data_IF_077007581105
#
_entry.id   IF_077007581105
#
_cell.length_a   1.000
_cell.length_b   1.000
_cell.length_c   1.000
_cell.angle_alpha   90.00
_cell.angle_beta   90.00
_cell.angle_gamma   90.00
#
_symmetry.space_group_name_H-M   'P 1'
#
loop_
_entity.id
_entity.type
_entity.pdbx_description
1 polymer ?
#
# COMPACT_ATOMS: atom_id res chain seq x y z
N UNK A 1 0.96 70.88 41.04
CA UNK A 1 2.23 71.23 40.00
C UNK A 1 1.61 70.71 39.00
N UNK A 2 1.13 70.26 37.61
CA UNK A 2 0.92 70.99 36.13
C UNK A 2 2.48 70.36 35.76
N UNK A 3 1.97 69.75 34.91
CA UNK A 3 2.49 69.50 33.39
C UNK A 3 2.17 68.63 32.65
N UNK A 4 0.75 68.62 31.76
CA UNK A 4 0.54 68.86 30.40
C UNK A 4 1.13 67.88 29.68
N UNK A 5 0.38 67.27 28.65
CA UNK A 5 0.68 66.14 27.44
C UNK A 5 1.60 66.65 26.25
N UNK A 6 1.93 65.61 25.59
CA UNK A 6 2.09 65.85 23.95
C UNK A 6 2.21 64.72 23.05
N UNK A 7 0.97 64.64 22.10
CA UNK A 7 0.44 63.87 21.11
C UNK A 7 1.43 63.79 20.57
N UNK A 8 1.58 62.72 19.98
CA UNK A 8 2.84 62.10 18.62
C UNK A 8 1.99 61.23 18.04
N UNK A 9 1.71 61.84 16.67
CA UNK A 9 0.99 61.10 15.56
C UNK A 9 2.36 60.60 14.82
N UNK A 10 2.18 59.27 14.50
CA UNK A 10 3.28 58.88 13.80
C UNK A 10 2.22 58.47 12.40
N UNK A 11 2.71 59.38 10.85
CA UNK A 11 2.42 58.90 9.59
C UNK A 11 2.59 57.66 9.33
N UNK A 12 1.76 56.54 9.61
CA UNK A 12 2.68 55.41 8.32
C UNK A 12 1.94 56.34 6.87
N UNK A 13 2.70 55.47 5.97
CA UNK A 13 2.43 55.75 4.58
C UNK A 13 1.20 54.92 3.55
N UNK A 14 0.25 55.66 3.29
CA UNK A 14 -0.57 54.78 2.42
C UNK A 14 0.12 53.97 1.80
N UNK A 15 0.56 52.37 1.59
CA UNK A 15 0.32 51.85 0.84
C UNK A 15 -0.08 51.52 -0.32
N UNK A 16 -0.41 51.62 -1.54
CA UNK A 16 -0.41 52.17 -3.05
C UNK A 16 -1.93 50.83 -3.81
N UNK A 17 -1.47 49.46 -3.10
CA UNK A 17 -1.71 48.05 -3.94
C UNK A 17 -2.68 47.36 -3.18
N UNK A 18 -3.83 48.26 -2.60
CA UNK A 18 -4.92 47.86 -2.12
C UNK A 18 -6.20 47.99 -3.10
N UNK A 19 -6.19 48.67 -4.20
CA UNK A 19 -7.41 49.07 -4.64
C UNK A 19 -7.25 48.10 -6.33
N UNK A 20 -6.96 46.85 -6.35
CA UNK A 20 -7.72 46.71 -7.98
C UNK A 20 -9.28 45.79 -7.64
N UNK A 21 -10.08 46.46 -7.80
CA UNK A 21 -11.38 46.00 -7.92
C UNK A 21 -11.58 45.48 -9.09
N UNK A 22 -11.72 43.64 -9.12
CA UNK A 22 -11.85 42.90 -9.55
C UNK A 22 -13.29 43.37 -10.54
N UNK A 23 -13.42 44.22 -11.76
CA UNK A 23 -14.80 44.16 -12.56
C UNK A 23 -14.75 43.31 -12.85
N UNK A 24 -15.71 42.14 -12.15
CA UNK A 24 -16.17 40.87 -12.63
C UNK A 24 -16.86 41.64 -14.08
N UNK A 25 -17.00 41.15 -15.01
CA UNK A 25 -17.42 41.07 -16.08
C UNK A 25 -18.82 40.12 -16.18
N UNK A 26 -20.02 40.93 -16.29
CA UNK A 26 -21.33 40.26 -16.03
C UNK A 26 -21.50 39.06 -17.04
N UNK A 27 -21.40 37.57 -16.63
CA UNK A 27 -21.45 36.31 -17.27
C UNK A 27 -22.90 36.54 -17.72
N UNK A 28 -23.16 36.87 -19.04
CA UNK A 28 -24.91 36.31 -19.77
C UNK A 28 -25.10 35.29 -19.20
N UNK A 29 -26.23 34.61 -19.21
CA UNK A 29 -26.53 33.40 -18.47
C UNK A 29 -26.67 32.62 -19.98
N UNK A 30 -25.57 31.44 -20.25
CA UNK A 30 -25.63 30.80 -21.18
C UNK A 30 -26.88 29.57 -21.67
N UNK A 31 -27.16 29.74 -22.39
CA UNK A 31 -28.16 29.35 -22.97
C UNK A 31 -28.48 27.76 -23.15
N UNK A 32 -29.21 26.90 -22.76
CA UNK A 32 -29.48 25.70 -23.08
C UNK A 32 -28.88 25.33 -24.90
N UNK A 33 -29.27 26.28 -25.77
CA UNK A 33 -28.68 25.96 -26.83
C UNK A 33 -27.06 25.81 -27.25
N UNK A 34 -26.34 27.32 -26.50
CA UNK A 34 -25.14 27.19 -26.68
C UNK A 34 -24.34 26.14 -25.75
N UNK A 35 -24.87 25.25 -24.87
CA UNK A 35 -24.20 24.02 -23.92
C UNK A 35 -24.42 22.76 -25.46
N UNK A 36 -25.68 22.78 -26.00
CA UNK A 36 -25.62 21.94 -26.73
C UNK A 36 -24.67 22.05 -28.20
N UNK A 37 -24.58 23.42 -28.38
CA UNK A 37 -23.72 23.48 -29.59
C UNK A 37 -22.04 22.92 -29.59
N UNK A 38 -21.66 23.27 -28.40
CA UNK A 38 -20.07 22.76 -27.93
C UNK A 38 -20.47 21.50 -27.57
N UNK A 39 -21.59 20.31 -28.26
CA UNK A 39 -21.41 19.23 -27.69
C UNK A 39 -20.75 18.45 -29.22
N UNK A 40 -21.48 19.12 -30.40
CA UNK A 40 -21.24 18.46 -31.49
C UNK A 40 -19.81 18.61 -31.98
N UNK A 41 -18.93 19.78 -31.69
CA UNK A 41 -17.53 20.09 -32.05
C UNK A 41 -16.92 18.75 -31.00
N UNK A 42 -16.92 18.19 -30.08
CA UNK A 42 -16.96 17.17 -29.38
C UNK A 42 -17.19 15.95 -29.44
N UNK A 43 -17.52 15.70 -30.69
CA UNK A 43 -18.22 14.52 -31.16
C UNK A 43 -17.04 14.03 -32.33
N UNK A 44 -15.81 14.57 -32.77
CA UNK A 44 -14.83 14.22 -33.46
C UNK A 44 -13.62 13.40 -32.46
N UNK A 45 -13.70 13.99 -31.14
CA UNK A 45 -12.75 12.68 -30.44
C UNK A 45 -13.79 11.86 -29.52
N UNK A 46 -14.22 10.58 -30.17
CA UNK A 46 -14.43 9.29 -29.57
C UNK A 46 -13.26 9.45 -28.82
N UNK A 47 -13.69 9.14 -27.60
CA UNK A 47 -12.68 8.53 -26.45
C UNK A 47 -12.11 7.66 -27.24
N UNK A 48 -10.68 7.09 -27.06
CA UNK A 48 -9.86 5.70 -27.78
C UNK A 48 -10.52 5.14 -26.44
N UNK A 49 -11.25 4.37 -27.05
CA UNK A 49 -11.50 3.02 -26.21
C UNK A 49 -10.28 2.73 -25.09
N UNK A 50 -10.32 2.48 -24.20
CA UNK A 50 -9.53 2.16 -23.11
C UNK A 50 -8.38 0.52 -24.13
N UNK A 51 -7.72 0.62 -24.60
CA UNK A 51 -7.15 -0.51 -25.05
C UNK A 51 -6.80 -1.94 -23.91
N UNK A 52 -7.09 -1.71 -23.12
CA UNK A 52 -6.88 -2.07 -21.42
C UNK A 52 -8.05 -2.93 -21.09
N UNK A 53 -8.97 -3.39 -21.82
CA UNK A 53 -10.44 -4.19 -21.65
C UNK A 53 -9.36 -5.60 -21.96
N UNK A 54 -8.18 -6.35 -21.19
CA UNK A 54 -7.56 -7.54 -21.68
C UNK A 54 -8.76 -8.35 -21.29
N UNK A 55 -8.78 -9.17 -22.52
CA UNK A 55 -9.63 -10.59 -22.22
C UNK A 55 -9.43 -11.18 -20.99
N UNK A 56 -10.13 -11.57 -20.38
CA UNK A 56 -9.93 -12.26 -18.96
C UNK A 56 -8.80 -13.66 -19.31
N UNK A 57 -9.25 -14.25 -20.28
CA UNK A 57 -8.57 -15.69 -20.31
C UNK A 57 -7.28 -14.90 -21.13
N UNK A 58 -6.63 -13.95 -21.50
CA UNK A 58 -5.50 -13.55 -22.82
C UNK A 58 -4.41 -13.83 -21.54
N UNK A 59 -3.28 -14.55 -22.30
CA UNK A 59 -1.84 -14.98 -21.66
C UNK A 59 -1.93 -13.88 -20.55
N UNK A 60 -0.76 -13.90 -19.49
CA UNK A 60 -0.10 -12.15 -19.02
C UNK A 60 0.59 -11.71 -19.96
N UNK A 61 0.33 -10.15 -20.30
CA UNK A 61 1.23 -9.45 -21.00
C UNK A 61 2.47 -9.68 -19.94
N UNK A 62 3.97 -9.57 -21.11
CA UNK A 62 4.89 -9.37 -20.31
C UNK A 62 5.50 -8.10 -21.18
N UNK A 63 6.17 -7.18 -20.15
CA UNK A 63 6.86 -5.86 -20.62
C UNK A 63 8.03 -6.25 -21.33
N UNK A 64 8.10 -5.27 -22.22
CA UNK A 64 9.79 -5.40 -22.97
C UNK A 64 11.19 -5.30 -21.63
N UNK A 65 10.90 -4.70 -20.65
CA UNK A 65 12.00 -4.95 -19.45
C UNK A 65 11.87 -5.95 -18.79
N UNK A 66 10.86 -6.45 -18.57
CA UNK A 66 10.39 -8.01 -18.09
C UNK A 66 11.19 -9.18 -18.64
N UNK A 67 11.23 -8.99 -20.14
CA UNK A 67 11.52 -9.77 -21.45
C UNK A 67 12.73 -9.81 -21.66
N UNK A 68 13.24 -8.34 -21.68
CA UNK A 68 15.00 -8.31 -21.54
C UNK A 68 15.86 -8.80 -20.69
N UNK A 69 15.38 -8.69 -19.11
CA UNK A 69 15.59 -9.28 -18.35
C UNK A 69 16.07 -11.13 -18.17
N UNK A 70 14.60 -11.49 -18.28
CA UNK A 70 14.81 -12.83 -18.84
C UNK A 70 15.33 -13.79 -19.86
N UNK A 71 15.91 -12.95 -20.73
CA UNK A 71 16.53 -13.16 -21.96
C UNK A 71 18.22 -13.59 -21.83
N UNK A 72 18.23 -12.34 -20.88
CA UNK A 72 20.11 -11.83 -19.85
C UNK A 72 20.06 -12.77 -19.40
N UNK A 73 19.05 -12.86 -18.15
CA UNK A 73 19.52 -13.86 -16.74
C UNK A 73 18.91 -15.19 -16.76
N UNK A 74 17.77 -15.61 -17.48
CA UNK A 74 17.65 -17.08 -18.04
C UNK A 74 16.97 -17.10 -19.14
N UNK A 75 18.41 -17.06 -20.13
CA UNK A 75 18.07 -17.29 -21.91
C UNK A 75 17.19 -18.63 -22.01
N UNK A 76 17.52 -19.65 -21.23
CA UNK A 76 16.64 -20.96 -20.97
C UNK A 76 14.92 -21.09 -20.91
N UNK A 77 14.45 -20.30 -20.51
CA UNK A 77 13.56 -20.24 -20.17
C UNK A 77 12.75 -19.76 -21.47
N UNK A 78 11.63 -20.25 -21.69
CA UNK A 78 10.15 -20.22 -22.54
C UNK A 78 9.31 -18.96 -21.58
N UNK A 79 8.76 -18.18 -22.64
CA UNK A 79 7.95 -16.94 -22.07
C UNK A 79 6.78 -17.79 -21.29
N UNK A 80 6.50 -19.26 -21.84
CA UNK A 80 5.27 -19.58 -20.95
C UNK A 80 6.12 -19.87 -19.60
N UNK A 81 7.29 -20.38 -19.63
CA UNK A 81 7.62 -20.25 -18.34
C UNK A 81 7.87 -19.48 -17.15
N UNK A 82 8.50 -18.42 -18.00
CA UNK A 82 8.71 -16.91 -17.29
C UNK A 82 7.14 -16.28 -16.84
N UNK A 83 6.29 -16.88 -17.96
CA UNK A 83 4.78 -16.37 -17.37
C UNK A 83 3.83 -17.28 -16.29
N UNK A 84 4.80 -18.42 -15.93
CA UNK A 84 4.44 -19.31 -14.91
C UNK A 84 4.89 -18.83 -13.20
N UNK A 85 3.20 -18.76 -12.37
CA UNK A 85 4.03 -18.14 -11.01
C UNK A 85 4.87 -19.12 -10.51
N UNK A 86 4.78 -20.47 -10.87
CA UNK A 86 5.04 -21.67 -9.67
C UNK A 86 6.91 -21.86 -10.25
N UNK A 87 7.37 -21.80 -11.70
CA UNK A 87 8.30 -21.34 -12.53
C UNK A 87 9.02 -19.83 -10.84
N UNK A 88 8.27 -18.87 -11.12
CA UNK A 88 9.24 -17.85 -10.59
C UNK A 88 9.45 -18.08 -8.95
N UNK A 89 8.37 -18.54 -8.40
CA UNK A 89 8.80 -19.29 -7.32
C UNK A 89 10.15 -19.96 -6.93
N UNK A 90 10.16 -21.00 -8.04
CA UNK A 90 11.29 -21.90 -7.81
C UNK A 90 12.68 -21.52 -8.27
N UNK A 91 12.45 -20.31 -8.91
CA UNK A 91 13.32 -19.21 -9.55
C UNK A 91 13.77 -18.31 -8.61
N UNK A 92 13.22 -17.92 -7.53
CA UNK A 92 13.86 -16.98 -6.75
C UNK A 92 15.02 -16.35 -6.49
N UNK A 93 15.09 -15.44 -6.46
CA UNK A 93 16.56 -15.33 -5.63
C UNK A 93 17.17 -15.51 -4.53
N UNK A 94 17.50 -16.43 -3.58
CA UNK A 94 17.84 -16.86 -2.29
C UNK A 94 18.94 -16.93 -1.54
N UNK A 95 19.95 -16.79 -2.42
CA UNK A 95 21.88 -16.90 -2.39
C UNK A 95 22.18 -16.14 -2.92
N UNK A 96 23.31 -16.24 -2.01
CA UNK A 96 24.47 -14.73 -2.48
C UNK A 96 25.10 -15.02 -3.98
N UNK A 97 25.04 -16.01 -4.15
CA UNK A 97 25.42 -16.41 -5.35
C UNK A 97 24.52 -16.30 -6.88
N UNK A 98 22.87 -16.24 -6.72
CA UNK A 98 21.85 -16.29 -7.32
C UNK A 98 21.96 -14.85 -7.79
N UNK A 99 22.07 -13.93 -6.11
CA UNK A 99 21.30 -12.36 -6.23
C UNK A 99 22.88 -11.90 -6.94
N UNK A 100 24.59 -12.67 -7.18
CA UNK A 100 25.55 -11.72 -7.71
C UNK A 100 25.35 -12.38 -9.28
N UNK A 101 24.80 -13.33 -9.64
CA UNK A 101 24.62 -13.45 -10.73
C UNK A 101 24.00 -12.21 -11.88
N UNK A 102 22.84 -11.36 -10.99
CA UNK A 102 21.86 -10.35 -11.01
C UNK A 102 22.52 -9.49 -11.05
N UNK A 103 22.92 -9.05 -9.71
CA UNK A 103 23.06 -7.35 -9.50
C UNK A 103 24.35 -7.44 -9.00
N UNK A 104 25.04 -6.07 -9.53
CA UNK A 104 26.29 -5.69 -8.57
C UNK A 104 26.02 -5.22 -7.33
N UNK A 105 26.15 -5.92 -6.71
CA UNK A 105 25.86 -5.87 -4.92
C UNK A 105 27.41 -5.00 -4.54
N UNK A 106 27.33 -4.35 -3.60
CA UNK A 106 28.18 -3.62 -2.29
C UNK A 106 28.75 -4.68 -1.27
N UNK A 107 29.84 -4.57 -1.09
CA UNK A 107 30.41 -5.14 0.09
C UNK A 107 29.75 -5.33 1.50
N UNK A 108 28.80 -4.02 1.44
CA UNK A 108 27.59 -4.11 2.43
C UNK A 108 26.26 -4.62 2.70
N UNK A 109 25.80 -4.79 0.96
CA UNK A 109 24.65 -6.01 0.82
C UNK A 109 25.67 -7.14 1.01
N UNK A 110 26.67 -7.65 0.40
CA UNK A 110 27.15 -8.80 0.50
C UNK A 110 27.63 -9.48 2.09
N UNK A 111 28.12 -8.39 2.70
CA UNK A 111 28.40 -8.78 4.09
C UNK A 111 26.62 -8.54 5.07
N UNK A 112 25.76 -8.34 4.65
CA UNK A 112 24.07 -8.20 5.21
C UNK A 112 23.79 -9.39 4.90
N UNK A 113 23.71 -9.71 3.53
CA UNK A 113 23.28 -10.85 2.95
C UNK A 113 24.41 -12.61 3.59
N UNK A 114 25.11 -12.35 3.72
CA UNK A 114 26.31 -13.65 4.76
C UNK A 114 25.56 -13.55 5.96
N UNK A 115 25.91 -12.38 6.98
CA UNK A 115 25.20 -12.18 8.04
C UNK A 115 23.33 -12.72 8.36
N UNK A 116 22.89 -12.77 7.21
CA UNK A 116 21.36 -12.72 7.42
C UNK A 116 21.08 -11.98 8.87
N UNK A 117 21.24 -10.72 8.35
CA UNK A 117 20.46 -9.56 9.29
C UNK A 117 18.79 -10.00 9.63
N UNK A 118 18.83 -10.50 10.83
CA UNK A 118 17.62 -10.97 11.75
C UNK A 118 17.09 -12.41 10.70
N UNK A 119 16.00 -13.08 11.20
CA UNK A 119 15.89 -14.11 10.77
C UNK A 119 15.25 -13.85 9.50
N UNK A 120 14.69 -12.64 8.97
CA UNK A 120 13.90 -12.73 7.72
C UNK A 120 15.51 -12.92 6.57
N UNK A 121 15.10 -13.67 5.51
CA UNK A 121 15.94 -14.68 4.36
C UNK A 121 15.93 -13.45 3.26
N UNK A 122 16.48 -13.49 2.50
CA UNK A 122 16.47 -12.85 0.93
C UNK A 122 15.27 -13.96 0.56
N UNK A 123 14.49 -13.33 -0.77
CA UNK A 123 13.72 -14.22 -1.32
C UNK A 123 13.39 -12.97 -2.14
N UNK A 124 13.57 -13.18 -3.51
CA UNK A 124 13.15 -11.99 -4.69
C UNK A 124 12.65 -13.13 -6.33
N UNK A 125 11.39 -12.98 -6.51
CA UNK A 125 11.28 -13.17 -8.07
C UNK A 125 11.75 -12.98 -9.09
N UNK A 126 12.00 -13.41 -9.88
CA UNK A 126 13.30 -13.18 -11.44
C UNK A 126 11.84 -12.46 -11.90
N UNK A 127 10.83 -12.41 -11.78
CA UNK A 127 10.26 -11.16 -12.82
C UNK A 127 9.97 -9.78 -11.76
N UNK A 128 10.06 -9.97 -10.08
CA UNK A 128 10.40 -8.57 -9.57
C UNK A 128 11.90 -8.05 -9.42
N UNK A 129 12.59 -8.84 -9.47
CA UNK A 129 14.02 -8.24 -9.59
C UNK A 129 14.30 -7.74 -11.58
N UNK A 130 13.77 -8.12 -11.67
CA UNK A 130 13.54 -6.98 -13.12
C UNK A 130 13.53 -5.89 -13.07
N UNK A 131 12.22 -5.24 -12.05
CA UNK A 131 12.29 -3.62 -11.69
C UNK A 131 12.67 -3.20 -11.02
N UNK A 132 13.94 -4.01 -10.75
CA UNK A 132 15.05 -3.18 -9.34
C UNK A 132 16.35 -2.52 -10.14
N UNK A 133 16.98 -1.81 -9.98
CA UNK A 133 18.73 -1.33 -10.33
C UNK A 133 19.40 -2.49 -10.23
N UNK A 134 19.87 -3.19 -11.08
CA UNK A 134 21.25 -4.11 -11.11
C UNK A 134 22.37 -3.31 -10.95
N UNK A 135 22.17 -2.31 -10.72
CA UNK A 135 23.71 -1.42 -10.54
C UNK A 135 23.54 -0.26 -9.22
N UNK A 136 22.93 0.23 -9.04
CA UNK A 136 22.61 1.05 -8.07
C UNK A 136 21.87 0.70 -6.72
N UNK A 137 22.33 0.83 -5.91
CA UNK A 137 22.05 0.51 -4.56
C UNK A 137 21.09 0.73 -3.46
N UNK A 138 20.75 2.07 -4.24
CA UNK A 138 20.01 3.20 -3.71
C UNK A 138 18.21 3.12 -4.07
N UNK A 139 18.31 2.17 -5.49
CA UNK A 139 17.27 2.25 -6.16
C UNK A 139 15.98 1.84 -4.88
N UNK A 140 15.34 2.37 -5.11
CA UNK A 140 13.62 2.31 -4.08
C UNK A 140 13.25 0.89 -3.72
N UNK A 141 13.22 0.22 -5.10
CA UNK A 141 12.59 -1.12 -5.10
C UNK A 141 14.27 -2.74 -4.60
N UNK A 142 15.13 -2.10 -4.93
CA UNK A 142 16.64 -3.24 -4.67
C UNK A 142 16.70 -2.57 -2.77
N UNK A 143 16.58 -1.40 -2.28
CA UNK A 143 17.01 -1.08 -0.75
C UNK A 143 15.33 -1.53 0.09
N UNK A 144 14.49 -2.15 -0.43
CA UNK A 144 13.33 -2.90 0.00
C UNK A 144 13.74 -4.18 0.18
N UNK A 145 14.40 -5.07 -0.83
CA UNK A 145 14.35 -6.20 -0.94
C UNK A 145 15.55 -7.01 -0.23
N UNK A 146 17.03 -6.26 -0.57
CA UNK A 146 17.84 -6.46 -0.56
C UNK A 146 18.70 -5.71 0.88
N UNK A 147 19.42 -6.56 1.78
CA UNK A 147 19.43 -6.37 2.76
C UNK A 147 20.80 -5.84 3.04
N UNK A 148 20.76 -4.79 3.87
CA UNK A 148 21.66 -3.67 4.14
C UNK A 148 22.41 -3.79 5.55
N UNK A 149 23.37 -3.07 5.93
CA UNK A 149 24.29 -3.09 7.69
C UNK A 149 23.45 -2.50 7.94
N UNK A 150 22.94 -1.52 7.62
CA UNK A 150 21.34 -0.54 8.92
C UNK A 150 20.88 -1.57 9.69
N UNK A 151 20.16 -2.88 8.77
CA UNK A 151 19.45 -3.82 9.82
C UNK A 151 19.99 -4.28 10.91
N UNK A 152 21.14 -3.81 11.08
CA UNK A 152 21.99 -4.96 12.23
C UNK A 152 21.88 -3.59 13.27
N UNK A 153 21.51 -2.38 12.77
CA UNK A 153 21.30 -1.05 14.03
C UNK A 153 20.03 -1.26 14.70
N UNK A 154 19.97 -1.75 15.78
CA UNK A 154 18.96 -1.11 16.86
C UNK A 154 18.82 -0.14 17.38
N UNK A 155 17.72 1.02 17.16
CA UNK A 155 17.27 1.75 17.39
C UNK A 155 16.31 1.87 18.47
N UNK A 156 16.27 3.09 19.40
CA UNK A 156 14.89 2.93 20.44
C UNK A 156 13.74 3.14 20.16
N UNK A 157 12.94 2.04 20.71
CA UNK A 157 11.78 1.87 20.35
C UNK A 157 11.27 0.56 19.48
N UNK A 158 12.06 -0.08 18.91
CA UNK A 158 12.04 -1.43 17.86
C UNK A 158 11.58 -2.21 18.74
N UNK A 159 11.19 -3.34 18.24
CA UNK A 159 10.89 -4.86 19.00
C UNK A 159 10.17 -5.44 17.70
N UNK A 160 10.65 -6.99 18.18
CA UNK A 160 10.49 -8.07 17.14
C UNK A 160 8.91 -8.16 16.82
N UNK A 161 8.08 -8.00 17.96
CA UNK A 161 6.43 -7.99 17.64
C UNK A 161 6.23 -6.49 18.19
N UNK A 162 6.44 -4.98 17.64
CA UNK A 162 5.97 -3.87 18.27
C UNK A 162 4.31 -3.39 18.10
N UNK A 163 3.70 -4.58 17.13
CA UNK A 163 2.44 -4.46 17.49
C UNK A 163 1.48 -4.94 18.78
N UNK A 164 2.17 -6.48 19.50
CA UNK A 164 1.71 -6.93 20.58
C UNK A 164 1.02 -7.76 20.04
N UNK A 165 1.34 -8.46 18.08
CA UNK A 165 -0.08 -9.40 17.93
C UNK A 165 0.58 -11.06 18.69
N UNK A 166 1.48 -11.06 19.24
CA UNK A 166 1.52 -12.39 20.30
C UNK A 166 0.49 -12.17 21.60
N UNK A 167 0.16 -11.19 22.64
CA UNK A 167 -0.65 -10.85 23.46
C UNK A 167 -2.01 -10.84 22.88
N UNK A 168 -2.33 -10.67 22.05
CA UNK A 168 -3.88 -10.97 21.23
C UNK A 168 -4.17 -11.93 20.57
N UNK A 169 -3.32 -12.82 20.60
CA UNK A 169 -3.40 -14.31 19.97
C UNK A 169 -4.05 -14.93 20.95
N UNK A 170 -5.54 -15.07 20.71
CA UNK A 170 -6.20 -16.15 21.29
C UNK A 170 -5.70 -17.58 21.38
N UNK A 171 -5.51 -18.07 19.72
CA UNK A 171 -4.90 -19.09 19.86
C UNK A 171 -4.11 -18.96 18.50
N UNK A 172 -3.01 -19.64 18.17
CA UNK A 172 -2.04 -19.82 17.23
C UNK A 172 -2.71 -19.30 15.70
N UNK A 173 -1.83 -18.34 15.26
CA UNK A 173 -1.91 -18.37 14.22
C UNK A 173 -3.66 -17.28 13.75
N UNK A 174 -4.05 -16.80 14.92
CA UNK A 174 -5.12 -15.56 15.19
C UNK A 174 -4.81 -14.88 16.00
N UNK A 175 -5.06 -13.84 15.64
CA UNK A 175 -4.84 -12.29 15.85
C UNK A 175 -6.14 -11.39 16.09
N UNK A 176 -6.47 -11.86 17.53
CA UNK A 176 -7.78 -10.88 17.99
C UNK A 176 -7.96 -9.66 18.88
N UNK A 177 -7.57 -8.66 18.16
CA UNK A 177 -7.42 -7.21 18.79
C UNK A 177 -8.64 -6.61 18.80
N UNK A 178 -9.73 -6.38 17.72
CA UNK A 178 -10.92 -5.39 17.44
C UNK A 178 -12.00 -6.02 17.70
N UNK A 179 -12.62 -5.67 18.50
CA UNK A 179 -14.34 -6.12 19.16
C UNK A 179 -14.93 -7.01 17.43
N UNK A 180 -14.87 -7.01 16.61
CA UNK A 180 -15.51 -7.36 15.32
C UNK A 180 -14.59 -8.09 14.54
N UNK A 181 -13.54 -8.34 14.11
CA UNK A 181 -12.83 -8.30 13.49
C UNK A 181 -11.37 -9.66 13.78
N UNK A 182 -10.68 -10.13 12.90
CA UNK A 182 -9.66 -10.87 13.14
C UNK A 182 -8.66 -10.97 11.80
N UNK A 183 -7.43 -11.31 12.32
CA UNK A 183 -6.05 -11.39 11.08
C UNK A 183 -6.09 -12.89 11.48
N UNK A 184 -6.23 -13.74 10.28
CA UNK A 184 -6.06 -15.17 10.29
C UNK A 184 -4.58 -14.93 9.50
N UNK A 185 -3.84 -15.85 10.10
CA UNK A 185 -1.85 -16.05 9.71
C UNK A 185 -2.11 -17.61 8.96
N UNK A 186 -2.28 -17.81 7.60
CA UNK A 186 -2.28 -18.60 6.82
C UNK A 186 -1.20 -19.18 6.48
N UNK A 187 -0.36 -18.65 6.59
CA UNK A 187 1.32 -19.24 6.11
C UNK A 187 2.14 -18.23 6.36
N UNK A 188 3.60 -18.68 6.74
CA UNK A 188 4.89 -18.19 6.95
C UNK A 188 5.69 -17.98 5.50
N UNK A 189 4.93 -18.24 4.44
CA UNK A 189 5.76 -18.11 3.53
C UNK A 189 5.45 -17.04 2.28
N UNK A 190 6.50 -16.15 1.60
CA UNK A 190 6.56 -15.02 1.10
C UNK A 190 7.08 -15.74 -0.41
N UNK A 191 6.65 -14.69 -1.57
CA UNK A 191 7.01 -14.94 -2.81
C UNK A 191 7.94 -14.08 -3.04
N UNK A 192 8.14 -13.31 -2.33
CA UNK A 192 9.02 -11.85 -2.26
C UNK A 192 9.48 -11.37 -0.85
N UNK A 193 10.72 -11.40 0.11
CA UNK A 193 10.32 -10.60 1.62
C UNK A 193 10.76 -9.25 1.76
N UNK A 194 9.79 -8.79 1.88
CA UNK A 194 10.55 -7.10 2.10
C UNK A 194 10.95 -6.62 3.37
N UNK A 195 12.46 -6.32 3.15
CA UNK A 195 13.29 -5.92 4.36
C UNK A 195 12.58 -5.11 5.39
N UNK A 196 11.41 -4.25 5.36
CA UNK A 196 10.49 -3.49 6.05
C UNK A 196 9.47 -4.43 6.72
N UNK A 197 9.57 -6.12 7.00
CA UNK A 197 8.19 -6.65 7.36
C UNK A 197 8.16 -6.28 8.50
N UNK A 198 6.72 -6.38 9.14
CA UNK A 198 6.21 -6.10 10.72
C UNK A 198 6.13 -7.37 11.36
N UNK A 199 5.99 -8.83 10.42
CA UNK A 199 6.21 -9.84 10.96
C UNK A 199 7.27 -10.83 10.58
N UNK A 200 8.50 -10.19 10.17
CA UNK A 200 9.77 -10.72 10.07
C UNK A 200 10.13 -11.76 10.68
N UNK A 201 9.86 -11.81 12.31
CA UNK A 201 10.31 -12.95 13.12
C UNK A 201 9.18 -13.84 12.82
N UNK A 202 8.09 -14.49 12.16
CA UNK A 202 7.06 -15.60 11.98
C UNK A 202 6.90 -15.96 10.26
N UNK A 203 7.62 -15.13 9.18
CA UNK A 203 8.16 -15.34 8.04
C UNK A 203 9.60 -15.86 7.79
N UNK A 204 9.41 -16.74 6.49
CA UNK A 204 10.52 -17.53 5.89
C UNK A 204 11.02 -18.83 6.59
N UNK A 205 11.00 -18.73 7.54
CA UNK A 205 11.58 -20.17 8.68
C UNK A 205 10.89 -21.10 8.55
N UNK A 206 11.31 -22.44 8.39
CA UNK A 206 10.24 -23.70 8.27
C UNK A 206 10.84 -24.53 9.58
N UNK A 207 10.15 -24.80 10.51
CA UNK A 207 10.23 -25.03 11.84
C UNK A 207 10.68 -24.27 13.08
N UNK A 208 9.77 -23.27 13.32
CA UNK A 208 9.80 -22.34 14.52
C UNK A 208 8.46 -22.26 14.87
N UNK A 209 8.67 -21.74 16.01
CA UNK A 209 6.98 -21.81 16.83
C UNK A 209 5.79 -21.24 15.82
N UNK A 210 6.07 -20.97 14.66
CA UNK A 210 4.91 -20.81 13.80
C UNK A 210 4.42 -21.81 12.66
N UNK A 211 4.01 -22.60 13.46
CA UNK A 211 3.48 -23.94 12.21
C UNK A 211 2.39 -23.25 11.69
N UNK A 212 2.17 -22.96 10.81
CA UNK A 212 1.42 -22.90 9.97
C UNK A 212 0.09 -24.15 8.83
N UNK A 213 -0.07 -24.97 9.86
CA UNK A 213 -0.51 -26.28 9.81
C UNK A 213 -2.19 -26.23 9.70
N UNK A 214 -2.24 -27.67 9.11
CA UNK A 214 -3.58 -27.62 9.01
C UNK A 214 -4.40 -27.80 10.84
N UNK A 215 -4.04 -28.17 11.44
CA UNK A 215 -4.79 -28.17 13.23
C UNK A 215 -4.50 -26.56 13.67
N UNK A 216 -3.41 -26.24 13.20
CA UNK A 216 -4.07 -24.70 13.78
C UNK A 216 -5.11 -23.90 12.95
N UNK A 217 -5.49 -24.19 11.62
CA UNK A 217 -6.24 -23.48 10.63
C UNK A 217 -7.81 -23.89 11.60
N UNK A 218 -7.34 -24.99 12.07
CA UNK A 218 -9.04 -26.14 12.90
C UNK A 218 -9.38 -25.41 13.90
N UNK A 219 -7.74 -25.07 14.65
CA UNK A 219 -7.80 -24.20 15.73
C UNK A 219 -8.64 -22.82 15.48
N UNK A 220 -8.21 -22.11 14.91
CA UNK A 220 -8.22 -20.76 14.30
C UNK A 220 -10.09 -20.41 14.29
N UNK A 221 -10.11 -21.62 13.54
CA UNK A 221 -11.77 -21.73 12.72
C UNK A 221 -12.84 -21.99 13.41
N UNK A 222 -12.39 -22.76 14.64
CA UNK A 222 -13.28 -23.05 15.44
C UNK A 222 -13.10 -22.41 16.72
N UNK A 223 -12.57 -21.03 16.83
CA UNK A 223 -12.50 -19.74 17.67
C UNK A 223 -13.50 -18.98 16.99
N UNK A 224 -12.97 -18.73 15.65
CA UNK A 224 -14.05 -18.00 15.13
C UNK A 224 -15.82 -18.08 14.90
N UNK A 225 -15.42 -19.55 15.01
CA UNK A 225 -16.96 -19.98 14.66
C UNK A 225 -17.90 -19.98 16.13
N UNK A 226 -17.20 -20.05 17.20
CA UNK A 226 -17.61 -20.09 19.08
C UNK A 226 -17.83 -18.03 19.08
N UNK A 227 -17.58 -17.21 18.45
CA UNK A 227 -17.28 -15.81 18.90
C UNK A 227 -18.23 -14.85 17.29
N UNK A 228 -19.70 -15.12 17.27
CA UNK A 228 -20.30 -14.57 16.83
C UNK A 228 -20.27 -12.80 16.29
N UNK A 229 -19.48 -12.30 17.44
CA UNK A 229 -19.32 -10.83 17.33
C UNK A 229 -18.29 -10.63 16.11
N UNK A 230 -17.27 -11.91 15.57
CA UNK A 230 -16.62 -11.32 14.56
C UNK A 230 -17.06 -11.68 13.68
N UNK A 231 -17.30 -10.42 12.57
CA UNK A 231 -17.66 -10.46 11.55
C UNK A 231 -16.96 -10.32 10.33
N UNK A 232 -15.70 -10.05 10.34
CA UNK A 232 -14.91 -9.44 9.42
C UNK A 232 -13.44 -10.49 9.82
N UNK A 233 -12.89 -10.80 8.34
CA UNK A 233 -11.88 -11.73 8.79
C UNK A 233 -10.68 -11.84 7.67
N UNK A 234 -9.65 -11.03 7.78
CA UNK A 234 -8.30 -10.54 7.38
C UNK A 234 -7.49 -11.72 7.13
N UNK A 235 -7.54 -12.25 6.04
CA UNK A 235 -7.00 -13.36 5.99
C UNK A 235 -4.79 -13.22 5.61
N UNK A 236 -4.20 -13.54 6.15
CA UNK A 236 -2.54 -12.76 5.62
C UNK A 236 -1.68 -13.54 6.64
N UNK A 237 -0.43 -13.44 6.46
CA UNK A 237 0.53 -14.23 7.97
C UNK A 237 1.91 -13.83 6.62
N UNK A 238 2.37 -14.88 6.23
CA UNK A 238 3.61 -14.25 4.77
C UNK A 238 2.48 -13.89 3.87
N UNK A 239 2.20 -14.41 2.86
CA UNK A 239 1.23 -14.07 1.85
C UNK A 239 0.37 -15.00 1.66
N UNK A 240 -0.80 -14.85 1.14
CA UNK A 240 -1.97 -16.10 1.67
C UNK A 240 -2.00 -16.31 -0.08
N UNK A 241 -1.93 -15.56 -1.31
CA UNK A 241 -1.70 -15.97 -2.24
C UNK A 241 -0.55 -17.13 -2.99
N UNK A 242 0.45 -17.45 -1.66
CA UNK A 242 1.73 -18.32 -1.96
C UNK A 242 1.16 -19.96 -2.06
N UNK A 243 -0.66 -19.78 -1.33
CA UNK A 243 -1.20 -20.59 -1.29
C UNK A 243 -1.54 -21.43 -2.70
N UNK A 244 -1.71 -22.63 -2.86
CA UNK A 244 -2.31 -23.39 -4.34
C UNK A 244 -3.96 -23.02 -3.74
N UNK A 245 -4.28 -22.93 -5.36
CA UNK A 245 -5.67 -22.82 -4.95
C UNK A 245 -6.46 -23.69 -4.18
N UNK A 246 -6.87 -25.41 -4.45
CA UNK A 246 -6.93 -25.51 -3.55
C UNK A 246 -7.23 -25.93 -2.53
N UNK A 247 -5.68 -25.23 -1.48
CA UNK A 247 -5.61 -24.85 -0.14
C UNK A 247 -6.62 -23.55 0.41
N UNK A 248 -6.65 -22.34 -0.65
CA UNK A 248 -6.96 -21.50 -0.48
C UNK A 248 -8.63 -21.09 -0.88
N UNK A 249 -9.19 -22.40 -1.56
CA UNK A 249 -10.58 -23.04 -1.83
C UNK A 249 -10.93 -23.30 -0.51
N UNK A 250 -10.25 -24.31 0.37
CA UNK A 250 -10.98 -24.84 1.42
C UNK A 250 -10.83 -23.90 2.61
N UNK A 251 -9.74 -23.18 2.70
CA UNK A 251 -9.73 -21.85 4.02
C UNK A 251 -10.91 -21.15 3.83
N UNK A 252 -11.26 -20.43 2.69
CA UNK A 252 -12.47 -19.60 2.23
C UNK A 252 -13.94 -20.20 2.23
N UNK A 253 -13.90 -20.97 1.93
CA UNK A 253 -15.17 -22.36 2.07
C UNK A 253 -15.60 -22.36 3.38
N UNK A 254 -14.40 -22.80 4.22
CA UNK A 254 -14.57 -23.41 5.35
C UNK A 254 -15.25 -21.67 6.17
N UNK A 255 -14.27 -20.92 5.99
CA UNK A 255 -14.86 -19.32 6.44
C UNK A 255 -16.79 -19.07 6.00
N UNK A 256 -16.59 -19.14 5.00
CA UNK A 256 -17.95 -19.03 4.50
C UNK A 256 -19.13 -19.74 4.85
N UNK A 257 -18.59 -21.01 5.99
CA UNK A 257 -19.09 -21.46 5.95
C UNK A 257 -20.23 -21.23 7.45
N UNK A 258 -19.04 -20.15 8.04
CA UNK A 258 -19.81 -19.40 9.33
C UNK A 258 -20.67 -18.15 9.10
N UNK A 259 -22.21 -18.47 9.90
CA UNK A 259 -23.28 -17.75 9.48
C UNK A 259 -23.40 -16.48 9.97
N UNK A 260 -21.94 -16.46 10.63
CA UNK A 260 -22.00 -14.75 10.84
C UNK A 260 -20.82 -14.05 10.46
N UNK A 261 -20.01 -14.62 9.56
CA UNK A 261 -18.72 -13.97 8.97
C UNK A 261 -19.54 -13.19 7.76
N UNK A 262 -19.75 -11.99 7.91
CA UNK A 262 -20.11 -11.24 6.83
C UNK A 262 -19.41 -11.14 5.20
N UNK A 263 -17.97 -10.79 5.59
CA UNK A 263 -16.89 -10.66 4.51
C UNK A 263 -15.24 -11.27 5.13
N UNK A 264 -14.96 -11.22 3.43
CA UNK A 264 -13.73 -11.89 4.41
C UNK A 264 -12.26 -10.97 3.29
N UNK A 265 -11.54 -10.30 3.69
CA UNK A 265 -10.19 -9.53 2.80
C UNK A 265 -9.19 -10.44 2.83
N UNK A 266 -8.07 -10.63 1.70
CA UNK A 266 -7.35 -11.01 1.10
C UNK A 266 -6.02 -9.98 1.62
N UNK A 267 -4.78 -10.05 2.33
CA UNK A 267 -4.04 -9.07 2.78
C UNK A 267 -2.87 -9.49 2.36
N UNK A 268 -2.20 -9.46 0.41
CA UNK A 268 -1.08 -9.57 -0.07
C UNK A 268 -0.08 -8.59 -0.98
N UNK A 269 1.05 -8.98 -1.48
CA UNK A 269 1.91 -8.25 -2.24
C UNK A 269 2.07 -9.02 -3.70
N UNK A 270 1.45 -10.31 -3.31
CA UNK A 270 1.71 -11.22 -5.06
C UNK A 270 0.76 -10.45 -5.86
N UNK A 271 0.15 -10.04 -5.88
CA UNK A 271 -0.43 -9.33 -7.33
C UNK A 271 0.52 -8.09 -7.56
N UNK A 272 1.74 -7.74 -7.24
CA UNK A 272 2.71 -6.99 -7.20
C UNK A 272 3.86 -7.63 -7.81
N UNK A 273 4.35 -8.26 -6.58
CA UNK A 273 5.78 -8.93 -6.63
C UNK A 273 5.53 -10.45 -7.81
N UNK A 274 4.76 -10.68 -8.09
CA UNK A 274 4.43 -11.81 -8.82
C UNK A 274 2.75 -11.89 -9.39
N UNK A 275 2.63 -10.88 -10.34
CA UNK A 275 1.15 -10.84 -10.82
C UNK A 275 0.94 -12.24 -11.66
N UNK A 276 2.12 -13.10 -12.30
CA UNK A 276 1.59 -14.31 -12.82
C UNK A 276 0.40 -15.16 -11.76
N UNK A 277 0.56 -15.07 -11.06
CA UNK A 277 0.14 -15.52 -9.57
C UNK A 277 -1.58 -15.50 -9.65
N UNK A 278 -1.83 -14.45 -10.25
CA UNK A 278 -3.10 -13.85 -10.78
C UNK A 278 -3.79 -14.38 -11.79
N UNK A 279 -3.91 -15.68 -12.23
CA UNK A 279 -4.32 -16.25 -13.16
C UNK A 279 -6.34 -16.64 -13.26
N UNK A 280 -6.51 -16.98 -14.38
CA UNK A 280 -7.81 -16.76 -14.90
C UNK A 280 -8.42 -17.66 -13.74
N UNK A 281 -7.99 -19.05 -13.57
CA UNK A 281 -8.64 -19.82 -12.65
C UNK A 281 -9.05 -19.14 -11.02
N UNK A 282 -7.63 -19.28 -11.04
CA UNK A 282 -7.60 -18.34 -9.06
C UNK A 282 -8.56 -17.45 -9.19
N UNK A 283 -9.13 -16.27 -10.47
CA UNK A 283 -9.91 -15.37 -10.46
C UNK A 283 -11.12 -16.05 -10.50
N UNK A 284 -11.57 -17.18 -10.88
CA UNK A 284 -12.59 -17.70 -10.89
C UNK A 284 -13.10 -18.39 -9.93
N UNK A 285 -12.07 -19.07 -9.05
CA UNK A 285 -12.03 -20.01 -7.41
C UNK A 285 -12.62 -18.39 -6.79
N UNK A 286 -11.67 -17.54 -6.79
CA UNK A 286 -12.21 -16.50 -5.60
C UNK A 286 -13.53 -15.89 -5.70
N UNK A 287 -14.20 -15.49 -6.83
CA UNK A 287 -14.99 -15.00 -7.08
C UNK A 287 -16.72 -15.96 -6.47
N UNK A 288 -16.13 -16.63 -5.96
CA UNK A 288 -17.63 -17.92 -5.15
C UNK A 288 -17.32 -17.60 -3.59
N UNK A 289 -16.49 -16.51 -3.25
CA UNK A 289 -16.36 -16.33 -2.13
C UNK A 289 -16.94 -15.00 -1.56
N UNK A 290 -17.55 -14.33 -2.70
CA UNK A 290 -18.16 -12.84 -2.59
C UNK A 290 -19.05 -12.92 -1.02
N UNK A 291 -19.10 -11.80 -0.38
CA UNK A 291 -17.97 -10.62 -0.46
C UNK A 291 -16.60 -10.75 -0.47
N UNK A 292 -15.81 -10.77 -0.70
CA UNK A 292 -14.33 -10.52 -1.10
C UNK A 292 -13.77 -9.37 -1.15
N UNK A 293 -12.83 -9.36 -0.30
CA UNK A 293 -11.99 -7.70 -0.83
C UNK A 293 -10.92 -8.09 -0.67
N UNK A 294 -9.58 -7.15 -1.19
CA UNK A 294 -8.51 -7.33 -1.38
C UNK A 294 -7.52 -6.54 -1.20
N UNK A 295 -6.37 -5.90 0.42
CA UNK A 295 -5.79 -5.51 0.70
C UNK A 295 -4.42 -5.60 -0.22
N UNK A 296 -3.85 -4.78 -1.03
CA UNK A 296 -2.94 -4.60 -1.87
C UNK A 296 -1.31 -3.85 -1.49
N UNK A 297 -0.39 -4.41 -1.41
CA UNK A 297 0.80 -3.53 -0.69
C UNK A 297 1.73 -3.15 -2.15
N UNK A 298 1.46 -1.75 -2.18
CA UNK A 298 2.06 -1.31 -3.03
C UNK A 298 3.04 -0.37 -2.49
N UNK A 299 4.54 -0.03 -3.05
CA UNK A 299 5.73 1.16 -2.04
C UNK A 299 6.12 2.10 -2.99
N UNK A 300 5.76 1.72 -4.25
CA UNK A 300 6.54 2.51 -5.19
C UNK A 300 6.15 2.52 -6.90
N UNK A 301 5.58 4.08 -7.51
CA UNK A 301 5.32 3.95 -8.88
C UNK A 301 5.65 3.00 -10.06
N UNK A 302 7.37 2.31 -9.89
CA UNK A 302 7.98 1.55 -10.35
C UNK A 302 7.14 -0.35 -10.91
N UNK A 303 6.72 -0.03 -10.08
CA UNK A 303 5.80 -1.30 -9.45
C UNK A 303 4.31 -1.42 -10.50
N UNK A 304 4.09 -0.01 -10.82
CA UNK A 304 2.70 0.02 -11.91
C UNK A 304 3.37 -0.80 -13.38
N UNK A 305 3.46 -1.72 -13.55
CA UNK A 305 3.71 -2.32 -14.90
C UNK A 305 2.30 -2.74 -15.61
N UNK A 306 2.83 -3.02 -16.79
CA UNK A 306 1.52 -3.76 -17.80
C UNK A 306 1.11 -5.41 -17.16
N UNK A 307 2.23 -5.86 -16.64
CA UNK A 307 1.50 -6.79 -16.06
C UNK A 307 0.76 -6.83 -14.75
N UNK A 308 1.04 -6.09 -13.74
CA UNK A 308 0.43 -5.42 -12.92
C UNK A 308 -0.78 -5.00 -13.05
N UNK A 309 -0.83 -4.16 -14.34
CA UNK A 309 -1.75 -3.78 -14.44
C UNK A 309 -3.12 -4.76 -14.93
N UNK A 310 -2.81 -5.68 -15.65
CA UNK A 310 -3.61 -6.58 -15.82
C UNK A 310 -3.83 -7.60 -14.98
N UNK A 311 -3.30 -7.85 -14.21
CA UNK A 311 -3.38 -8.87 -12.79
C UNK A 311 -4.89 -8.00 -11.87
N UNK A 312 -4.41 -7.00 -12.01
CA UNK A 312 -5.65 -5.90 -11.16
C UNK A 312 -6.59 -5.67 -12.02
N UNK A 313 -6.64 -5.12 -13.62
CA UNK A 313 -7.97 -5.56 -14.22
C UNK A 313 -8.72 -6.87 -14.12
N UNK A 314 -7.97 -7.78 -14.10
CA UNK A 314 -8.74 -9.68 -13.92
C UNK A 314 -9.45 -10.02 -12.24
N UNK A 315 -8.72 -8.88 -11.17
CA UNK A 315 -9.08 -9.14 -9.79
C UNK A 315 -10.34 -8.08 -9.86
N UNK A 316 -10.69 -7.42 -10.27
CA UNK A 316 -11.44 -6.08 -10.40
C UNK A 316 -12.85 -6.14 -11.44
N UNK A 317 -12.29 -7.02 -12.47
CA UNK A 317 -13.45 -7.24 -13.29
C UNK A 317 -14.18 -8.74 -12.69
N UNK A 318 -13.71 -9.09 -11.65
CA UNK A 318 -14.45 -9.91 -10.78
C UNK A 318 -15.38 -9.82 -9.96
N UNK A 319 -15.35 -8.43 -9.94
CA UNK A 319 -15.81 -8.03 -8.81
C UNK A 319 -15.28 -7.73 -7.07
N UNK A 320 -13.85 -7.92 -7.51
CA UNK A 320 -13.45 -7.84 -6.07
C UNK A 320 -12.89 -6.67 -6.15
N UNK A 321 -13.66 -5.68 -4.68
CA UNK A 321 -13.28 -4.37 -4.37
C UNK A 321 -11.25 -4.58 -4.30
N UNK A 322 -10.72 -3.77 -4.69
CA UNK A 322 -9.59 -3.71 -4.52
C UNK A 322 -8.66 -2.12 -3.68
N UNK A 323 -8.42 -2.05 -2.37
CA UNK A 323 -7.52 -1.42 -2.10
C UNK A 323 -5.86 -1.42 -1.76
N UNK A 324 -5.21 -0.30 -1.96
CA UNK A 324 -3.70 -0.50 -1.62
C UNK A 324 -3.92 -0.27 0.10
N UNK A 325 -2.71 -1.07 0.44
CA UNK A 325 -2.31 -0.65 1.19
C UNK A 325 -0.06 -0.32 1.09
N UNK A 326 -0.11 0.89 1.72
CA UNK A 326 1.87 1.29 1.23
C UNK A 326 2.16 1.73 2.60
N UNK A 327 3.08 1.73 2.88
CA UNK A 327 4.00 1.91 3.96
C UNK A 327 4.90 3.06 3.64
N UNK A 328 5.05 4.16 3.87
CA UNK A 328 5.54 5.10 4.26
C UNK A 328 7.19 4.99 4.78
N UNK A 329 8.15 4.79 3.97
CA UNK A 329 9.42 4.15 3.23
C UNK A 329 10.51 5.58 3.67
N UNK A 330 11.27 5.71 4.20
CA UNK A 330 12.92 6.78 4.10
C UNK A 330 13.22 6.40 3.18
N UNK A 331 13.13 7.52 2.05
CA UNK A 331 14.31 7.52 0.57
C UNK A 331 13.78 6.36 -0.40
N UNK A 332 12.31 5.91 -0.42
CA UNK A 332 11.79 5.12 -0.63
C UNK A 332 10.46 5.80 -1.65
N UNK A 333 9.66 6.52 -0.91
CA UNK A 333 8.25 7.04 -1.37
C UNK A 333 7.69 8.28 -0.24
N UNK A 334 8.72 8.37 0.67
CA UNK A 334 8.56 9.74 1.26
C UNK A 334 9.15 11.15 1.16
N UNK A 335 8.54 11.14 -0.52
CA UNK A 335 8.54 12.31 -1.41
C UNK A 335 6.95 12.53 -2.20
N UNK A 336 6.28 14.02 -2.30
CA UNK A 336 4.93 13.77 -2.60
C UNK A 336 5.44 13.83 -4.32
N UNK A 337 6.63 13.88 -4.92
CA UNK A 337 6.87 13.55 -6.67
C UNK A 337 7.02 12.42 -6.54
N UNK A 338 6.73 11.20 -5.83
CA UNK A 338 7.10 9.81 -6.12
C UNK A 338 5.55 9.46 -5.34
N UNK A 339 4.66 10.08 -4.41
CA UNK A 339 3.65 9.51 -3.78
C UNK A 339 2.77 9.49 -4.38
N UNK A 340 2.65 11.05 -5.16
CA UNK A 340 1.43 11.44 -5.90
C UNK A 340 0.95 10.72 -7.12
N UNK A 341 2.30 10.16 -8.13
CA UNK A 341 1.68 9.24 -9.25
C UNK A 341 1.74 7.87 -9.11
N UNK A 342 2.14 7.42 -7.72
CA UNK A 342 1.98 5.98 -7.05
C UNK A 342 0.52 6.39 -6.64
N UNK A 343 -0.16 7.10 -6.28
CA UNK A 343 -1.85 7.46 -5.80
C UNK A 343 -2.72 7.68 -7.28
N UNK A 344 -2.49 8.05 -8.25
CA UNK A 344 -3.05 8.49 -9.05
C UNK A 344 -2.41 6.87 -10.04
N UNK A 345 -1.66 5.80 -9.89
CA UNK A 345 -1.69 5.03 -10.85
C UNK A 345 -2.07 3.94 -10.39
N UNK A 346 -2.36 4.28 -9.05
CA UNK A 346 -3.59 2.82 -8.34
C UNK A 346 -4.77 3.17 -8.41
N UNK A 347 -5.30 4.44 -8.71
CA UNK A 347 -6.37 4.84 -9.45
C UNK A 347 -6.96 4.35 -10.57
N UNK A 348 -6.02 4.48 -11.48
CA UNK A 348 -6.15 3.87 -13.11
C UNK A 348 -6.28 2.27 -13.31
N UNK A 349 -5.47 2.07 -12.34
CA UNK A 349 -5.62 0.38 -12.06
C UNK A 349 -6.78 -0.21 -11.09
N UNK A 350 -7.53 1.14 -10.82
CA UNK A 350 -8.90 0.20 -10.27
C UNK A 350 -8.37 0.09 -8.67
N UNK A 351 -7.49 0.74 -7.94
CA UNK A 351 -7.07 0.18 -7.18
C UNK A 351 -7.30 1.23 -6.23
N UNK A 352 -7.96 1.44 -4.82
CA UNK A 352 -8.47 2.56 -4.02
C UNK A 352 -7.10 2.95 -3.52
N UNK A 353 -6.58 3.83 -3.20
CA UNK A 353 -5.61 4.09 -2.13
C UNK A 353 -6.16 3.93 -0.74
N UNK A 354 -6.02 3.23 -0.27
CA UNK A 354 -6.97 3.03 1.39
C UNK A 354 -5.97 3.76 2.65
N UNK A 355 -4.58 2.88 2.81
CA UNK A 355 -4.00 3.15 3.83
C UNK A 355 -2.46 3.58 3.28
N UNK A 356 -1.72 4.36 3.92
CA UNK A 356 -0.79 4.59 4.15
C UNK A 356 -0.34 4.73 5.57
N UNK A 357 0.55 4.11 5.72
CA UNK A 357 1.21 3.20 7.26
C UNK A 357 1.99 4.14 7.05
N UNK A 358 2.16 4.80 8.52
CA UNK A 358 3.89 4.55 9.09
C UNK A 358 4.37 3.54 9.17
N UNK A 359 6.06 4.04 8.72
CA UNK A 359 6.40 2.40 9.52
C UNK A 359 6.96 1.90 10.39
N UNK A 360 6.09 0.49 11.15
CA UNK A 360 6.11 0.18 12.29
C UNK A 360 8.05 0.07 12.53
N UNK A 361 7.87 0.23 14.21
CA UNK A 361 9.38 -0.21 14.84
C UNK A 361 9.87 -1.25 14.89
N UNK A 362 10.07 -2.14 14.17
CA UNK A 362 10.08 -3.32 13.97
C UNK A 362 11.64 -3.50 13.55
N UNK A 363 12.54 -4.53 14.93
CA UNK A 363 14.18 -4.58 14.90
C UNK A 363 15.03 -4.35 13.85
N UNK A 364 15.79 -3.71 12.86
CA UNK A 364 16.27 -3.42 11.96
C UNK A 364 15.83 -2.67 11.40
N UNK A 365 14.74 -1.57 11.07
CA UNK A 365 13.85 -1.03 10.60
C UNK A 365 14.11 0.15 10.53
N UNK A 366 15.24 0.40 11.58
CA UNK A 366 14.98 2.13 11.66
C UNK A 366 15.36 3.08 10.40
N UNK A 367 16.51 2.71 9.24
CA UNK A 367 16.65 3.71 8.18
C UNK A 367 15.87 3.54 7.35
N UNK A 368 14.46 2.78 7.48
CA UNK A 368 13.30 3.08 6.92
C UNK A 368 12.32 4.00 7.20
N UNK A 369 12.78 4.23 8.78
CA UNK A 369 11.91 5.22 8.94
C UNK A 369 11.68 6.23 9.12
N UNK A 370 10.75 7.52 8.92
CA UNK A 370 10.16 8.72 8.50
C UNK A 370 9.54 9.66 9.72
N UNK A 371 9.98 10.69 9.99
CA UNK A 371 9.29 11.48 10.99
C UNK A 371 7.78 11.53 10.65
N UNK A 372 6.82 11.57 12.07
CA UNK A 372 5.27 11.36 11.49
C UNK A 372 5.06 12.95 10.95
N UNK A 373 5.83 13.77 11.34
CA UNK A 373 5.20 14.65 10.51
C UNK A 373 5.29 14.75 8.53
N UNK A 374 6.31 13.86 7.83
CA UNK A 374 6.54 13.83 6.85
C UNK A 374 4.93 12.85 6.44
N UNK A 375 4.50 11.92 6.64
CA UNK A 375 3.31 11.51 6.56
C UNK A 375 2.31 12.69 6.56
N UNK A 376 2.18 13.11 7.12
CA UNK A 376 1.07 14.47 7.53
C UNK A 376 1.43 15.42 6.66
N UNK A 377 2.41 16.15 6.12
CA UNK A 377 2.99 16.78 4.84
C UNK A 377 2.70 15.90 3.24
N UNK A 378 2.55 14.57 3.30
CA UNK A 378 1.92 13.85 2.23
C UNK A 378 0.73 13.83 1.96
N UNK A 379 0.04 14.04 3.29
CA UNK A 379 -1.53 13.83 3.43
C UNK A 379 -2.20 15.20 2.62
N UNK A 380 -1.51 16.30 3.36
CA UNK A 380 -1.48 17.51 2.76
C UNK A 380 -0.96 18.02 1.69
N UNK A 381 -0.15 17.80 1.26
CA UNK A 381 0.29 17.92 -0.37
C UNK A 381 -0.72 16.96 -1.18
N UNK A 382 -1.12 15.98 -0.81
CA UNK A 382 -2.38 15.11 -1.49
C UNK A 382 -3.91 15.95 -1.50
N UNK A 383 -4.16 16.52 -0.84
CA UNK A 383 -5.49 17.45 -0.29
C UNK A 383 -5.40 18.11 -1.09
N UNK A 384 -6.60 18.56 -1.43
CA UNK A 384 -6.85 19.76 -2.63
C UNK A 384 -6.34 19.60 -3.72
N UNK A 385 -5.51 18.84 -3.66
CA UNK A 385 -4.27 19.04 -5.21
C UNK A 385 -4.64 17.37 -5.96
N UNK A 386 -5.30 16.76 -5.88
CA UNK A 386 -5.93 15.85 -6.36
C UNK A 386 -7.15 15.51 -6.05
N UNK A 387 -7.82 14.42 -6.81
CA UNK A 387 -9.31 13.69 -6.41
C UNK A 387 -9.21 13.17 -4.92
N UNK A 388 -10.44 13.47 -4.00
CA UNK A 388 -10.15 12.55 -2.96
C UNK A 388 -10.49 11.59 -2.92
N UNK A 389 -10.49 10.19 -3.71
CA UNK A 389 -10.31 8.97 -3.95
C UNK A 389 -8.77 8.80 -4.22
N UNK A 390 -7.89 9.67 -4.44
CA UNK A 390 -6.42 8.99 -4.43
C UNK A 390 -6.08 9.87 -3.16
N UNK A 391 -6.39 9.89 -2.05
CA UNK A 391 -6.28 10.45 -0.52
C UNK A 391 -6.03 9.34 -0.08
N UNK A 392 -5.17 8.62 0.39
CA UNK A 392 -5.27 7.24 1.53
C UNK A 392 -5.43 7.92 2.90
N UNK A 393 -5.94 6.80 3.80
CA UNK A 393 -6.37 7.65 5.14
C UNK A 393 -4.71 7.03 5.70
N UNK A 394 -3.89 8.47 6.31
CA UNK A 394 -2.48 7.92 7.21
C UNK A 394 -2.90 6.91 8.43
N UNK A 395 -2.14 6.54 8.54
CA UNK A 395 -2.37 5.54 9.87
C UNK A 395 -0.81 5.36 10.64
N UNK A 396 -1.44 5.24 12.33
CA UNK A 396 0.14 4.60 13.12
C UNK A 396 -0.46 3.34 13.52
N UNK A 397 0.14 2.21 13.23
CA UNK A 397 0.06 1.16 14.14
C UNK A 397 0.30 1.20 15.38
N UNK A 398 -0.80 1.54 16.72
CA UNK A 398 0.07 1.81 18.01
C UNK A 398 0.70 0.87 18.77
N UNK A 399 2.33 0.92 19.31
CA UNK A 399 3.09 -0.14 19.68
C UNK A 399 1.81 -0.87 20.79
N UNK A 400 2.37 -2.14 21.24
CA UNK A 400 1.68 -3.08 21.88
C UNK A 400 0.34 -3.04 22.00
N UNK A 401 -0.51 -3.29 20.73
CA UNK A 401 -1.88 -3.32 20.49
C UNK A 401 -2.75 -2.24 20.21
N UNK A 402 -2.33 -1.36 20.66
CA UNK A 402 -2.83 0.35 20.65
C UNK A 402 -3.85 0.34 19.66
N UNK A 403 -3.65 -0.37 18.24
CA UNK A 403 -4.51 -0.32 16.79
C UNK A 403 -3.99 0.34 15.86
N UNK A 404 -4.63 0.47 14.76
CA UNK A 404 -4.76 2.09 14.05
C UNK A 404 -5.17 3.06 14.24
N UNK A 405 -4.41 3.94 14.53
CA UNK A 405 -5.00 5.61 14.81
C UNK A 405 -4.80 6.45 13.69
N UNK A 406 -5.81 6.91 12.82
CA UNK A 406 -5.68 7.81 11.68
C UNK A 406 -5.11 9.14 12.05
N UNK A 407 -4.56 9.64 11.04
CA UNK A 407 -3.49 10.74 11.75
C UNK A 407 -3.88 11.91 10.34
N UNK A 408 -4.43 12.89 10.76
CA UNK A 408 -5.18 14.29 9.60
C UNK A 408 -4.32 15.54 10.18
N UNK A 409 -4.08 16.10 8.87
CA UNK A 409 -3.42 17.36 9.25
C UNK A 409 -4.11 18.62 9.62
N UNK A 410 -4.17 19.83 10.61
CA UNK A 410 -5.19 20.29 11.22
C UNK A 410 -5.84 21.29 10.73
N UNK A 411 -7.49 20.75 10.29
CA UNK A 411 -7.88 21.65 9.55
C UNK A 411 -9.02 22.23 10.60
N UNK A 412 -8.86 22.33 11.81
CA UNK A 412 -9.89 23.40 12.75
C UNK A 412 -8.74 23.90 13.48
N UNK A 413 -8.70 25.44 12.87
CA UNK A 413 -7.32 25.81 13.35
C UNK A 413 -8.20 27.13 14.93
N UNK A 414 -9.54 26.91 14.92
CA UNK A 414 -9.90 27.50 16.26
C UNK A 414 -11.55 27.67 16.19
N UNK A 415 -11.79 28.43 17.28
CA UNK A 415 -13.40 28.85 17.48
C UNK A 415 -13.51 29.99 17.97
N UNK A 416 -14.49 30.48 17.08
CA UNK A 416 -14.90 31.88 17.52
C UNK A 416 -16.24 32.14 17.66
N UNK A 417 -16.94 32.45 18.96
CA UNK A 417 -18.04 32.44 19.07
C UNK A 417 -18.86 30.45 18.76
N UNK A 418 -19.66 31.03 17.89
CA UNK A 418 -20.61 29.40 17.31
C UNK A 418 -20.34 28.92 16.17
N UNK A 419 -18.97 30.28 15.79
CA UNK A 419 -18.03 29.40 14.22
C UNK A 419 -17.32 28.76 14.70
N UNK A 420 -16.73 27.72 13.78
CA UNK A 420 -15.38 27.40 14.07
C UNK A 420 -14.50 27.75 13.02
N UNK A 421 -13.07 27.98 12.93
CA UNK A 421 -12.56 28.72 12.13
C UNK A 421 -11.60 27.46 11.18
N UNK A 422 -12.10 27.40 10.16
CA UNK A 422 -11.13 26.03 9.36
C UNK A 422 -10.37 26.53 8.80
N UNK A 423 -9.29 26.12 8.64
CA UNK A 423 -8.00 25.95 7.10
C UNK A 423 -8.17 25.66 5.93
N UNK A 424 -8.23 25.84 4.86
CA UNK A 424 -8.74 25.11 3.68
C UNK A 424 -7.04 24.48 3.16
N UNK A 425 -6.82 24.12 1.60
CA UNK A 425 -5.63 23.52 1.39
C UNK A 425 -4.58 24.59 0.58
N UNK A 426 -5.18 25.65 0.46
CA UNK A 426 -4.77 26.76 0.17
C UNK A 426 -4.07 27.60 1.70
N UNK A 427 -4.45 27.10 2.76
CA UNK A 427 -4.22 28.22 3.97
C UNK A 427 -5.01 28.79 4.57
N UNK A 428 -6.01 29.60 3.32
CA UNK A 428 -7.36 30.23 3.61
C UNK A 428 -7.76 29.63 4.74
N UNK A 429 -8.02 30.57 6.02
CA UNK A 429 -9.39 30.44 6.96
C UNK A 429 -10.65 30.83 6.40
N UNK A 430 -11.36 29.77 7.09
CA UNK A 430 -13.14 30.18 6.51
C UNK A 430 -13.82 29.55 7.75
N UNK A 431 -15.20 30.67 8.44
CA UNK A 431 -15.74 30.58 9.24
C UNK A 431 -17.13 29.67 9.01
N UNK A 432 -17.34 28.58 9.69
CA UNK A 432 -18.54 27.88 9.52
C UNK A 432 -19.15 27.78 10.79
N UNK A 433 -20.76 28.07 10.70
CA UNK A 433 -21.64 27.78 11.98
C UNK A 433 -21.54 26.41 12.54
N UNK A 434 -21.72 26.61 13.50
CA UNK A 434 -21.41 25.21 14.41
C UNK A 434 -22.24 25.28 15.58
N UNK A 435 -23.77 25.50 15.22
CA UNK A 435 -24.59 25.30 16.49
C UNK A 435 -24.33 24.54 17.54
N UNK A 436 -24.27 24.91 18.60
CA UNK A 436 -23.98 24.08 19.81
C UNK A 436 -25.54 23.26 20.57
#
# INVERSE_FOLDING_TARGET
MTRTASTGQTDEPDDPLITRAVRRRPTQPITLGQLYANRETRAQHAPATPRHLAQPDAALTVSARSEAFRARFFPSSTVEQWSDWRWQLRHRLKSLAEIERVFEITDDERRAIVLRAGALPVGITPYYASLMSLTDPHEPLRRTHLPVGDEFIHSPGEADDPLGEDNTSPVPGLVHRYPDRVLFLATGFCSTYCRYCTRSRMVGETGGEYEFSKPQWDGAIAYIAAHPEIRDVLISGGDPLTLSDDRLADLLGRLRAIPHIEFIRLGSKVPVVLPQRITPALVAMLRRFHPLWMSIHFTHPTELTPEVAQAMARLADAGIPLGSQTVLLKGINDDLAVMKPLMHGLLKLRVKPYYLYQCDPITGSAHFRTPVAKGLEIIEGLRGHTTGYAVPQFVIDAPGGGGKIPLLPNYVVGRDGDHLVLRNFEGHQYRYADPL
#
